data_IF_364597087461
#
_entry.id   IF_364597087461
#
_cell.length_a   1.000
_cell.length_b   1.000
_cell.length_c   1.000
_cell.angle_alpha   90.00
_cell.angle_beta   90.00
_cell.angle_gamma   90.00
#
_symmetry.space_group_name_H-M   'P 1'
#
loop_
_entity.id
_entity.type
_entity.pdbx_description
1 polymer ?
#
# COMPACT_ATOMS: atom_id res chain seq x y z
N UNK A 1 -10.93 15.75 -29.47
CA UNK A 1 -10.45 14.90 -28.59
C UNK A 1 -8.82 14.58 -28.48
N UNK A 2 -8.60 15.04 -27.39
CA UNK A 2 -6.66 15.02 -27.22
C UNK A 2 -6.40 14.10 -26.69
N UNK A 3 -4.97 13.55 -27.43
CA UNK A 3 -4.81 11.99 -27.47
C UNK A 3 -4.38 11.94 -25.87
N UNK A 4 -4.38 10.36 -25.72
CA UNK A 4 -4.14 10.10 -24.66
C UNK A 4 -2.54 10.11 -23.78
N UNK A 5 -2.44 10.93 -22.86
CA UNK A 5 -1.31 11.16 -22.29
C UNK A 5 -0.46 9.99 -21.81
N UNK A 6 0.40 9.42 -22.17
CA UNK A 6 1.24 7.94 -21.62
C UNK A 6 1.60 7.97 -20.46
N UNK A 7 1.48 6.84 -19.51
CA UNK A 7 1.93 6.91 -18.06
C UNK A 7 2.85 7.47 -17.75
N UNK A 8 4.02 7.41 -18.19
CA UNK A 8 5.81 7.31 -18.09
C UNK A 8 5.07 9.36 -17.65
N UNK A 9 4.70 10.20 -18.82
CA UNK A 9 4.84 11.19 -18.59
C UNK A 9 3.51 11.93 -17.54
N UNK A 10 2.95 11.71 -17.16
CA UNK A 10 1.79 11.71 -15.75
C UNK A 10 2.64 11.09 -14.45
N UNK A 11 3.58 10.17 -14.80
CA UNK A 11 4.06 10.46 -13.22
C UNK A 11 5.70 11.28 -13.08
N UNK A 12 6.11 10.98 -14.66
CA UNK A 12 6.69 12.42 -14.43
C UNK A 12 6.86 13.79 -14.09
N UNK A 13 5.47 14.25 -14.30
CA UNK A 13 4.56 15.70 -13.90
C UNK A 13 4.34 15.42 -12.61
N UNK A 14 3.60 14.15 -11.76
CA UNK A 14 3.15 14.17 -10.26
C UNK A 14 4.19 14.35 -9.94
N UNK A 15 5.93 13.49 -9.77
CA UNK A 15 6.84 13.39 -9.26
C UNK A 15 7.10 14.65 -8.49
N UNK A 16 7.02 16.43 -9.42
CA UNK A 16 7.61 17.18 -9.06
C UNK A 16 6.71 18.15 -7.84
N UNK A 17 5.57 17.67 -7.51
CA UNK A 17 4.82 18.25 -6.48
C UNK A 17 4.93 17.10 -5.13
N UNK A 18 5.36 17.79 -4.15
CA UNK A 18 5.03 17.22 -2.99
C UNK A 18 3.58 16.83 -2.77
N UNK A 19 2.65 17.50 -2.94
CA UNK A 19 1.24 16.56 -2.52
C UNK A 19 -0.04 16.52 -4.21
N UNK A 20 -0.72 15.53 -3.94
CA UNK A 20 -1.37 14.98 -5.31
C UNK A 20 -2.44 14.49 -4.90
N UNK A 21 -3.62 15.52 -5.75
CA UNK A 21 -5.09 14.67 -5.41
C UNK A 21 -5.42 13.42 -5.66
N UNK A 22 -5.91 12.17 -4.75
CA UNK A 22 -6.31 11.15 -4.90
C UNK A 22 -7.53 10.51 -4.56
N UNK A 23 -8.88 11.52 -5.16
CA UNK A 23 -9.80 11.31 -5.24
C UNK A 23 -10.45 9.85 -5.39
N UNK A 24 -11.74 9.35 -4.52
CA UNK A 24 -12.03 8.03 -4.74
C UNK A 24 -12.93 8.28 -5.83
N UNK A 25 -12.60 6.70 -6.22
CA UNK A 25 -12.91 6.01 -7.70
C UNK A 25 -14.65 5.19 -7.25
N UNK A 26 -14.52 4.04 -7.92
CA UNK A 26 -15.18 2.71 -7.12
C UNK A 26 -15.05 2.60 -5.88
N UNK A 27 -14.10 2.52 -5.30
CA UNK A 27 -13.37 2.26 -3.84
C UNK A 27 -12.69 3.61 -3.12
N UNK A 28 -12.18 3.29 -1.84
CA UNK A 28 -12.34 4.31 -0.56
C UNK A 28 -10.26 4.43 -1.37
N UNK A 29 -9.66 3.23 -1.73
CA UNK A 29 -8.33 3.65 -2.03
C UNK A 29 -8.55 3.45 -3.45
N UNK A 30 -7.54 3.75 -3.96
CA UNK A 30 -7.47 3.12 -5.98
C UNK A 30 -5.47 3.47 -6.14
N UNK A 31 -5.63 2.82 -7.14
CA UNK A 31 -4.27 3.21 -7.63
C UNK A 31 -3.16 4.13 -7.38
N UNK A 32 -3.91 5.03 -8.12
CA UNK A 32 -3.30 6.67 -8.00
C UNK A 32 -2.64 6.93 -6.62
N UNK A 33 -3.48 6.49 -5.69
CA UNK A 33 -3.43 6.91 -4.13
C UNK A 33 -1.72 5.70 -4.20
N UNK A 34 -1.50 4.54 -4.14
CA UNK A 34 -0.36 4.15 -3.93
C UNK A 34 0.59 4.48 -5.16
N UNK A 35 0.35 4.94 -6.32
CA UNK A 35 1.28 5.61 -7.16
C UNK A 35 1.65 6.93 -7.00
N UNK A 36 1.13 7.74 -5.89
CA UNK A 36 1.28 8.79 -5.73
C UNK A 36 2.76 8.22 -4.67
N UNK A 37 2.03 7.85 -3.46
CA UNK A 37 2.92 7.45 -2.72
C UNK A 37 4.24 6.80 -3.05
N UNK A 38 4.56 5.98 -4.14
CA UNK A 38 5.71 5.37 -4.35
C UNK A 38 6.33 6.61 -5.48
N UNK A 39 5.98 7.00 -5.62
CA UNK A 39 6.66 9.07 -6.62
C UNK A 39 7.42 9.86 -5.26
N UNK A 40 6.99 9.50 -4.21
CA UNK A 40 7.28 10.64 -3.03
C UNK A 40 6.27 11.17 -2.88
N UNK A 41 5.55 11.43 -3.02
CA UNK A 41 4.01 12.45 -3.20
C UNK A 41 2.70 11.98 -2.17
N UNK A 42 2.69 12.99 -1.29
CA UNK A 42 1.48 12.54 0.01
C UNK A 42 0.55 12.49 -0.81
N UNK A 43 -0.26 11.47 -1.31
CA UNK A 43 -1.69 11.97 -1.52
C UNK A 43 -2.99 12.51 -0.51
N UNK A 44 -3.51 13.49 -0.97
CA UNK A 44 -4.83 13.81 -0.52
C UNK A 44 -5.78 13.23 -1.30
N UNK A 45 -6.73 12.80 0.10
CA UNK A 45 -7.86 11.31 -0.02
C UNK A 45 -9.02 12.29 0.45
N UNK A 46 -10.09 11.32 0.12
CA UNK A 46 -11.46 11.99 0.87
C UNK A 46 -11.34 11.26 2.12
N UNK A 47 -12.14 12.07 2.95
CA UNK A 47 -12.48 10.99 4.37
C UNK A 47 -13.79 10.42 4.61
N UNK A 48 -13.69 9.18 5.33
CA UNK A 48 -14.24 8.90 5.28
C UNK A 48 -15.00 8.37 6.29
N UNK A 49 -16.82 8.18 6.54
CA UNK A 49 -17.31 8.06 8.16
C UNK A 49 -16.67 6.32 8.87
N UNK A 50 -15.80 6.73 9.72
CA UNK A 50 -15.47 5.26 10.36
C UNK A 50 -14.05 5.21 10.31
N UNK A 51 -13.52 6.71 9.59
CA UNK A 51 -12.37 6.17 9.27
C UNK A 51 -11.56 5.58 8.11
N UNK A 52 -10.58 5.27 7.63
CA UNK A 52 -10.17 4.47 6.79
C UNK A 52 -9.91 3.07 7.48
N UNK A 53 -10.34 2.67 8.77
CA UNK A 53 -9.69 1.35 9.23
C UNK A 53 -7.97 1.31 9.44
N UNK A 54 -6.80 2.06 9.17
CA UNK A 54 -5.71 1.85 9.65
C UNK A 54 -5.26 1.54 7.99
N UNK A 55 -6.25 1.65 7.11
CA UNK A 55 -6.04 1.36 5.97
C UNK A 55 -4.74 2.09 5.23
N UNK A 56 -4.45 3.45 5.51
CA UNK A 56 -3.15 4.29 5.94
C UNK A 56 -2.67 4.90 6.55
N UNK A 57 -2.20 3.69 7.95
CA UNK A 57 -1.89 4.17 8.99
C UNK A 57 -0.37 4.25 8.92
N UNK A 58 -0.02 5.03 9.00
CA UNK A 58 1.59 5.01 9.43
C UNK A 58 1.91 5.64 7.53
N UNK A 59 0.99 5.87 7.29
CA UNK A 59 1.92 6.53 6.02
C UNK A 59 1.76 7.70 5.41
N UNK A 60 2.30 8.23 4.49
CA UNK A 60 2.12 9.92 4.65
C UNK A 60 1.21 10.06 3.44
N UNK A 61 0.35 9.96 4.48
CA UNK A 61 -1.51 10.12 3.71
C UNK A 61 -2.50 11.06 4.58
N UNK A 62 -2.38 12.98 3.65
CA UNK A 62 -3.32 13.27 3.90
C UNK A 62 -5.41 13.00 3.65
N UNK A 63 -5.97 12.97 4.90
CA UNK A 63 -7.32 12.42 4.68
C UNK A 63 -8.29 13.72 5.19
N UNK A 64 -9.42 14.18 4.06
CA UNK A 64 -9.40 15.41 3.79
C UNK A 64 -10.95 15.20 5.37
N UNK A 65 -11.58 15.92 5.45
CA UNK A 65 -12.41 16.15 6.50
C UNK A 65 -13.95 15.55 5.90
N UNK A 66 -14.85 14.98 6.69
CA UNK A 66 -15.71 14.13 5.99
C UNK A 66 -16.86 15.22 5.13
N UNK A 67 -16.91 16.33 5.57
CA UNK A 67 -17.48 17.39 4.87
C UNK A 67 -17.13 18.09 3.91
N UNK A 68 -16.16 17.61 3.83
CA UNK A 68 -15.40 18.34 2.58
C UNK A 68 -15.67 17.80 1.24
N UNK A 69 -16.25 19.24 0.50
CA UNK A 69 -16.48 18.73 -0.83
C UNK A 69 -15.14 19.67 -1.93
N UNK A 70 -14.40 18.20 -2.58
CA UNK A 70 -13.50 18.85 -3.39
C UNK A 70 -14.23 19.72 -4.29
N UNK A 71 -15.14 19.72 -5.20
CA UNK A 71 -15.97 20.67 -6.40
C UNK A 71 -15.98 22.11 -5.50
N UNK A 72 -16.12 22.35 -4.77
CA UNK A 72 -16.06 23.73 -3.66
C UNK A 72 -14.86 24.58 -3.42
N UNK A 73 -13.87 23.43 -2.65
CA UNK A 73 -12.78 23.88 -2.16
C UNK A 73 -11.88 24.87 -3.32
N UNK A 74 -11.35 25.75 -3.00
CA UNK A 74 -10.50 27.07 -3.27
C UNK A 74 -8.64 26.21 -3.43
N UNK A 75 -8.18 27.02 -4.15
CA UNK A 75 -6.26 26.32 -3.97
C UNK A 75 -6.34 26.93 -2.44
N UNK A 76 -6.70 27.90 -2.09
CA UNK A 76 -6.63 28.30 -0.70
C UNK A 76 -6.46 27.55 0.54
N UNK A 77 -7.32 27.10 0.17
CA UNK A 77 -8.14 25.97 1.30
C UNK A 77 -7.29 24.72 1.46
N UNK A 78 -6.29 24.16 -0.12
CA UNK A 78 -5.83 23.22 0.14
C UNK A 78 -4.54 23.95 0.58
N UNK A 79 -3.65 25.02 0.44
CA UNK A 79 -3.09 25.64 0.92
C UNK A 79 -3.00 25.70 2.68
N UNK A 80 -3.86 25.84 3.23
CA UNK A 80 -3.86 26.03 4.46
C UNK A 80 -3.59 24.61 5.13
N UNK A 81 -4.81 23.37 4.46
CA UNK A 81 -4.68 22.19 4.78
C UNK A 81 -3.32 21.41 4.75
N UNK A 82 -2.73 21.48 3.44
CA UNK A 82 -1.03 21.01 2.93
C UNK A 82 -0.71 22.08 4.50
N UNK A 83 -0.01 22.93 4.58
CA UNK A 83 0.39 23.58 5.39
C UNK A 83 0.31 23.53 7.09
N UNK A 84 -1.11 23.00 7.36
CA UNK A 84 -1.64 21.97 8.86
C UNK A 84 -0.99 20.86 8.73
N UNK A 85 -0.88 19.94 7.65
CA UNK A 85 -0.45 18.59 7.83
C UNK A 85 1.26 18.54 8.30
N UNK A 86 1.77 19.55 7.55
CA UNK A 86 3.39 19.41 7.06
C UNK A 86 3.94 19.89 8.76
N UNK A 87 3.12 21.00 9.44
CA UNK A 87 3.18 21.18 10.81
C UNK A 87 2.61 20.58 11.98
N UNK A 88 1.99 19.13 11.36
CA UNK A 88 1.38 18.41 12.65
C UNK A 88 2.24 17.77 13.45
N UNK A 89 2.29 17.02 14.38
CA UNK A 89 2.75 15.99 14.64
C UNK A 89 2.58 14.54 14.00
N UNK A 90 1.77 14.52 13.75
CA UNK A 90 1.46 13.11 13.13
C UNK A 90 2.72 13.31 11.64
N UNK A 91 3.28 14.28 10.76
CA UNK A 91 4.22 14.78 10.27
C UNK A 91 5.49 14.54 10.85
N UNK A 92 5.49 15.11 11.59
CA UNK A 92 6.84 16.02 12.28
C UNK A 92 7.34 15.05 13.38
N UNK A 93 6.55 13.81 13.68
CA UNK A 93 7.03 12.78 14.65
C UNK A 93 6.98 11.37 14.16
N UNK A 94 6.28 11.25 13.00
CA UNK A 94 6.06 9.71 11.98
C UNK A 94 6.90 9.90 11.41
N UNK A 95 8.09 8.76 10.85
CA UNK A 95 9.29 8.61 10.34
C UNK A 95 8.38 7.68 9.13
N UNK A 96 7.36 6.59 8.99
CA UNK A 96 6.25 5.92 8.51
C UNK A 96 7.02 4.76 7.73
N UNK A 97 8.00 4.29 8.29
CA UNK A 97 8.59 2.95 7.92
C UNK A 97 7.94 1.94 8.31
N UNK A 98 7.28 2.24 9.15
CA UNK A 98 5.88 0.83 9.71
C UNK A 98 4.73 0.94 8.69
N UNK A 99 4.73 2.35 8.00
CA UNK A 99 3.37 2.05 7.01
C UNK A 99 4.01 1.33 5.75
N UNK A 100 5.61 1.93 5.14
CA UNK A 100 5.91 1.79 3.99
C UNK A 100 6.22 0.20 4.09
N UNK A 101 6.70 -0.95 5.09
CA UNK A 101 6.35 -2.40 4.94
C UNK A 101 5.16 -2.87 4.89
N UNK A 102 4.20 -2.02 5.34
CA UNK A 102 2.77 -2.54 4.57
C UNK A 102 2.25 -2.54 3.82
N UNK A 103 3.45 -2.20 2.43
CA UNK A 103 2.90 -2.36 1.35
C UNK A 103 3.09 -3.27 0.43
N UNK A 104 3.92 -4.22 0.97
CA UNK A 104 4.78 -5.10 0.65
C UNK A 104 3.95 -6.25 1.12
N UNK A 105 4.13 -7.60 0.47
CA UNK A 105 3.20 -9.08 0.29
C UNK A 105 3.86 -9.47 1.66
N UNK A 106 5.01 -9.01 1.63
CA UNK A 106 6.18 -10.04 2.55
C UNK A 106 5.76 -9.45 3.93
N UNK A 107 4.96 -8.11 4.25
CA UNK A 107 4.25 -7.68 5.55
C UNK A 107 3.09 -8.08 5.95
N UNK A 108 2.21 -8.54 5.06
CA UNK A 108 1.45 -8.70 4.89
C UNK A 108 0.96 -10.54 5.35
N UNK A 109 1.80 -11.38 4.71
CA UNK A 109 1.86 -12.96 4.90
C UNK A 109 2.33 -13.34 5.85
N UNK A 110 3.28 -12.56 6.55
CA UNK A 110 4.17 -12.91 7.87
C UNK A 110 2.84 -12.08 8.82
N UNK A 111 1.94 -11.02 8.99
CA UNK A 111 0.89 -11.02 9.94
C UNK A 111 -0.01 -11.90 10.06
N UNK A 112 -0.63 -12.34 8.99
CA UNK A 112 -1.65 -13.34 8.47
C UNK A 112 -1.27 -14.44 9.13
N UNK A 113 0.06 -15.41 9.06
CA UNK A 113 0.26 -16.04 9.33
C UNK A 113 0.70 -16.42 10.99
N UNK A 114 1.03 -15.20 11.42
CA UNK A 114 1.27 -15.10 12.75
C UNK A 114 0.13 -14.73 13.86
N UNK A 115 -0.46 -14.50 13.07
CA UNK A 115 -2.38 -14.02 13.24
C UNK A 115 -2.40 -15.31 13.80
N UNK A 116 -2.60 -16.27 12.63
CA UNK A 116 -2.81 -17.89 12.65
C UNK A 116 -1.95 -19.20 13.35
N UNK A 117 -0.83 -18.39 13.98
CA UNK A 117 0.18 -19.15 14.86
C UNK A 117 0.62 -20.47 13.63
N UNK A 118 0.97 -19.93 12.57
CA UNK A 118 1.79 -20.26 11.44
C UNK A 118 3.12 -20.09 10.81
N UNK A 119 3.41 -19.32 11.88
CA UNK A 119 5.15 -18.90 11.38
C UNK A 119 5.89 -19.62 10.86
N UNK A 120 5.99 -21.17 11.48
CA UNK A 120 6.90 -22.14 10.83
C UNK A 120 6.77 -23.01 9.68
N UNK A 121 5.30 -21.92 9.10
CA UNK A 121 5.43 -22.36 7.45
C UNK A 121 6.09 -21.37 6.53
N UNK A 122 6.54 -20.61 7.22
CA UNK A 122 7.71 -19.69 6.62
C UNK A 122 9.21 -20.29 6.62
N UNK A 123 9.25 -20.62 5.39
CA UNK A 123 10.85 -21.34 4.68
C UNK A 123 11.55 -20.66 4.30
N UNK A 124 12.68 -20.38 4.24
CA UNK A 124 13.59 -19.58 3.84
C UNK A 124 14.41 -20.13 3.02
N UNK A 125 15.08 -20.05 1.37
CA UNK A 125 16.25 -20.82 0.81
C UNK A 125 17.39 -20.12 1.65
N UNK A 126 18.27 -20.64 0.46
CA UNK A 126 20.10 -20.03 0.94
C UNK A 126 20.17 -18.77 -0.08
N UNK A 127 19.34 -18.62 -0.19
CA UNK A 127 19.56 -16.92 -1.08
C UNK A 127 18.52 -15.78 0.11
N UNK A 128 17.74 -16.36 0.91
CA UNK A 128 17.25 -15.93 1.78
C UNK A 128 15.73 -15.63 1.85
N UNK A 129 15.41 -15.63 0.37
CA UNK A 129 13.81 -15.61 -0.19
C UNK A 129 12.97 -16.53 0.46
N UNK A 130 11.87 -15.95 0.73
CA UNK A 130 10.96 -16.87 1.54
C UNK A 130 9.86 -16.90 1.08
N UNK A 131 9.20 -18.33 1.38
CA UNK A 131 8.38 -19.24 1.00
C UNK A 131 7.75 -19.65 2.18
N UNK A 132 6.14 -20.13 1.52
CA UNK A 132 4.89 -20.40 2.75
C UNK A 132 4.18 -21.76 1.97
N UNK A 133 4.05 -22.97 2.45
CA UNK A 133 3.08 -24.09 2.40
C UNK A 133 1.75 -23.33 2.26
N UNK A 134 1.25 -23.64 0.51
CA UNK A 134 0.11 -22.99 0.30
C UNK A 134 -1.02 -24.24 -0.24
N UNK A 135 -2.17 -24.56 -0.37
CA UNK A 135 -3.06 -24.96 -0.45
C UNK A 135 -3.09 -24.60 -2.35
N UNK A 136 -2.69 -26.28 -2.74
CA UNK A 136 -3.47 -26.34 -4.49
C UNK A 136 -4.75 -26.00 -4.59
N UNK A 137 -5.05 -25.14 -5.64
CA UNK A 137 -6.22 -25.03 -6.01
C UNK A 137 -6.52 -25.62 -7.67
N UNK A 138 -7.52 -26.66 -7.45
CA UNK A 138 -7.41 -27.61 -8.56
C UNK A 138 -8.32 -28.92 -8.10
N UNK A 139 -8.43 -29.78 -9.47
CA UNK A 139 -9.39 -31.33 -9.00
C UNK A 139 -8.41 -32.13 -8.28
N UNK A 140 -6.80 -32.01 -8.04
CA UNK A 140 -5.83 -32.59 -7.25
C UNK A 140 -5.66 -31.69 -6.06
N UNK A 141 -6.83 -31.85 -5.29
CA UNK A 141 -6.40 -31.21 -3.54
C UNK A 141 -5.08 -31.61 -2.72
N UNK A 142 -4.32 -31.71 -3.03
CA UNK A 142 -3.15 -32.32 -2.42
C UNK A 142 -2.49 -31.13 -2.13
N UNK A 143 -1.63 -30.52 -0.80
CA UNK A 143 -0.53 -29.69 -0.17
C UNK A 143 0.79 -29.57 -1.43
N UNK A 144 0.45 -28.77 -1.85
CA UNK A 144 2.23 -28.68 -2.74
C UNK A 144 3.78 -27.76 -2.41
N UNK A 145 4.47 -28.60 -1.95
CA UNK A 145 5.59 -27.62 -1.84
C UNK A 145 5.92 -27.11 -2.91
N UNK A 146 5.78 -25.80 -3.21
CA UNK A 146 6.29 -24.86 -4.26
C UNK A 146 8.01 -24.56 -4.01
N UNK A 147 8.65 -25.45 -5.06
CA UNK A 147 9.91 -24.96 -4.87
C UNK A 147 10.27 -24.11 -5.99
N UNK A 148 11.78 -23.71 -5.97
CA UNK A 148 12.63 -22.90 -6.81
C UNK A 148 12.50 -24.20 -7.86
N UNK A 149 13.22 -23.73 -9.42
CA UNK A 149 12.81 -24.61 -10.58
C UNK A 149 14.32 -25.56 -10.48
N UNK A 150 15.38 -25.35 -9.73
CA UNK A 150 16.24 -26.27 -8.85
C UNK A 150 15.91 -27.72 -7.56
N UNK A 151 14.54 -28.13 -7.89
CA UNK A 151 13.87 -28.74 -7.37
C UNK A 151 14.51 -29.50 -5.67
N UNK A 152 14.70 -28.03 -5.44
CA UNK A 152 15.24 -28.42 -3.69
C UNK A 152 14.64 -28.24 -2.79
N UNK A 153 13.44 -29.32 -3.21
CA UNK A 153 12.55 -29.32 -1.91
C UNK A 153 12.66 -30.34 -0.74
N UNK A 154 13.71 -30.29 0.37
CA UNK A 154 13.81 -31.05 1.37
C UNK A 154 13.00 -30.95 2.32
N UNK A 155 11.73 -32.05 1.78
CA UNK A 155 11.14 -31.88 3.05
C UNK A 155 10.70 -33.27 3.05
N UNK A 156 11.71 -34.02 2.87
CA UNK A 156 11.64 -35.47 3.04
C UNK A 156 10.41 -36.30 4.20
N UNK A 157 9.22 -36.47 4.08
CA UNK A 157 7.85 -37.21 4.72
C UNK A 157 8.92 -38.32 4.53
N UNK A 158 8.98 -38.58 6.62
CA UNK A 158 8.72 -40.12 7.37
C UNK A 158 7.39 -39.86 7.55
#
# INVERSE_FOLDING_TARGET
QTEPIPPQEIYAAASTYLFGLSPNGLGWDCYRTYELLLLGVIPIVAGRPGGTHGLFQDLPVLELPLDWNITTTTPHDYLKLMQAYVNSPAFLENDFDAGWERLFLRYWRRKILSDLGRDKDIVTDESGKEFVKTWRYGPNPGPAILCSDNNNCNGQKK
#
